data_IF_874070113349
#
_entry.id   IF_874070113349
#
_cell.length_a   1.000
_cell.length_b   1.000
_cell.length_c   1.000
_cell.angle_alpha   90.00
_cell.angle_beta   90.00
_cell.angle_gamma   90.00
#
_symmetry.space_group_name_H-M   'P 1'
#
loop_
_entity.id
_entity.type
_entity.pdbx_description
1 polymer ?
#
# COMPACT_ATOMS: atom_id res chain seq x y z
N UNK A 1 -12.49 20.56 22.70
CA UNK A 1 -12.47 18.92 22.54
C UNK A 1 -12.45 18.08 21.71
N UNK A 2 -11.26 17.43 22.12
CA UNK A 2 -10.29 16.54 21.04
C UNK A 2 -11.57 15.72 20.10
N UNK A 3 -12.68 15.11 20.67
CA UNK A 3 -13.85 14.58 20.08
C UNK A 3 -14.02 15.38 18.34
N UNK A 4 -14.20 16.80 18.29
CA UNK A 4 -14.12 18.11 17.09
C UNK A 4 -12.93 17.67 16.69
N UNK A 5 -11.78 17.28 16.71
CA UNK A 5 -10.67 17.05 15.64
C UNK A 5 -10.50 15.66 14.99
N UNK A 6 -11.08 14.55 15.86
CA UNK A 6 -11.48 13.69 15.35
C UNK A 6 -12.66 13.56 14.34
N UNK A 7 -13.76 14.17 14.18
CA UNK A 7 -15.21 14.27 13.36
C UNK A 7 -14.93 14.92 12.53
N UNK A 8 -13.65 15.62 11.74
CA UNK A 8 -13.40 16.39 10.69
C UNK A 8 -12.20 15.79 9.59
N UNK A 9 -11.74 14.79 9.26
CA UNK A 9 -10.31 14.50 8.80
C UNK A 9 -10.08 15.37 7.33
N UNK A 10 -10.93 16.01 6.91
CA UNK A 10 -10.62 17.09 5.84
C UNK A 10 -9.83 18.40 6.49
N UNK A 11 -9.83 18.75 7.92
CA UNK A 11 -8.58 19.53 8.19
C UNK A 11 -7.92 19.58 8.98
N UNK A 12 -7.16 17.80 8.63
CA UNK A 12 -6.06 17.97 9.56
C UNK A 12 -5.11 18.08 8.40
N UNK A 13 -4.22 18.58 7.78
CA UNK A 13 -3.08 18.79 7.14
C UNK A 13 -2.35 17.41 6.71
N UNK A 14 -2.39 16.97 5.73
CA UNK A 14 -1.48 15.88 5.33
C UNK A 14 -0.45 15.57 6.04
N UNK A 15 0.38 16.92 6.15
CA UNK A 15 1.61 17.33 6.60
C UNK A 15 1.92 16.80 8.14
N UNK A 16 0.57 16.82 8.95
CA UNK A 16 0.43 16.62 10.46
C UNK A 16 0.12 15.39 10.44
N UNK A 17 -0.69 14.56 9.43
CA UNK A 17 -0.73 13.39 9.97
C UNK A 17 0.59 12.77 9.65
N UNK A 18 1.15 12.59 8.65
CA UNK A 18 2.71 12.31 8.46
C UNK A 18 3.59 12.49 9.35
N UNK A 19 3.58 13.59 10.13
CA UNK A 19 4.35 14.38 11.11
C UNK A 19 4.22 13.16 12.33
N UNK A 20 2.75 13.05 12.18
CA UNK A 20 2.69 11.68 13.82
C UNK A 20 2.56 10.34 13.39
N UNK A 21 2.44 10.31 12.31
CA UNK A 21 2.78 8.71 11.92
C UNK A 21 4.42 8.43 11.69
N UNK A 22 5.24 9.19 11.28
CA UNK A 22 6.66 8.83 11.44
C UNK A 22 7.35 9.44 12.87
N UNK A 23 6.21 10.05 13.83
CA UNK A 23 6.60 9.98 14.97
C UNK A 23 6.13 8.74 16.03
N UNK A 24 5.35 8.15 15.63
CA UNK A 24 4.90 7.11 15.84
C UNK A 24 5.88 6.01 15.57
N UNK A 25 5.85 5.54 14.47
CA UNK A 25 6.68 4.77 14.22
C UNK A 25 7.71 4.48 14.21
N UNK A 26 8.52 5.71 14.74
CA UNK A 26 10.18 5.77 15.39
C UNK A 26 9.64 5.51 16.61
N UNK A 27 9.10 5.78 17.68
CA UNK A 27 8.52 5.52 19.04
C UNK A 27 8.12 4.02 18.68
N UNK A 28 7.33 3.29 18.58
CA UNK A 28 7.59 2.03 18.45
C UNK A 28 8.55 0.98 17.70
N UNK A 29 8.98 1.96 16.78
CA UNK A 29 10.66 0.82 16.32
C UNK A 29 11.16 1.02 17.42
N UNK A 30 11.67 1.69 18.10
CA UNK A 30 12.59 2.19 19.35
C UNK A 30 12.25 1.59 20.35
N UNK A 31 10.91 1.62 20.85
CA UNK A 31 10.67 0.70 21.39
C UNK A 31 10.37 -0.63 21.71
N UNK A 32 10.23 -1.07 21.07
CA UNK A 32 10.60 -2.43 20.03
C UNK A 32 12.06 -3.57 20.14
N UNK A 33 12.96 -2.45 19.19
CA UNK A 33 14.36 -2.49 19.81
C UNK A 33 15.28 -2.67 21.19
N UNK A 34 14.33 -1.30 21.92
CA UNK A 34 14.88 -1.46 23.45
C UNK A 34 13.98 -2.80 23.93
N UNK A 35 13.10 -3.41 23.67
CA UNK A 35 13.21 -4.89 24.00
C UNK A 35 13.70 -6.05 23.81
N UNK A 36 14.43 -5.99 22.60
CA UNK A 36 14.77 -6.91 21.69
C UNK A 36 16.04 -6.87 21.89
N UNK A 37 16.67 -6.18 21.68
CA UNK A 37 18.01 -5.82 22.53
C UNK A 37 18.69 -4.28 22.71
N UNK A 38 18.56 -3.88 24.15
CA UNK A 38 18.79 -2.47 24.67
C UNK A 38 20.00 -1.97 24.01
N UNK A 39 21.04 -2.58 23.72
CA UNK A 39 22.24 -2.50 23.97
C UNK A 39 22.59 -1.55 22.09
N UNK A 40 21.40 -2.16 21.47
CA UNK A 40 21.56 -1.55 19.51
C UNK A 40 20.48 -0.55 19.31
N UNK A 41 20.50 0.68 20.74
CA UNK A 41 19.92 1.45 20.42
C UNK A 41 20.29 2.26 19.35
N UNK A 42 21.57 2.25 19.01
CA UNK A 42 22.43 3.45 18.13
C UNK A 42 23.10 2.73 16.88
N UNK A 43 22.15 2.66 15.55
CA UNK A 43 22.53 1.67 14.90
C UNK A 43 23.93 1.94 14.05
N UNK A 44 24.47 1.45 14.27
CA UNK A 44 26.37 1.64 13.53
C UNK A 44 25.97 0.45 11.97
N UNK A 45 25.29 1.70 11.43
CA UNK A 45 24.84 1.73 10.10
C UNK A 45 25.97 1.54 8.76
N UNK A 46 26.39 0.30 8.47
CA UNK A 46 27.64 0.42 6.98
C UNK A 46 26.87 1.09 6.04
N UNK A 47 27.50 1.74 4.92
CA UNK A 47 26.87 2.16 3.73
C UNK A 47 26.37 1.51 2.71
N UNK A 48 26.73 0.06 3.04
CA UNK A 48 25.33 -0.50 2.65
C UNK A 48 24.07 -1.09 3.72
N UNK A 49 23.95 -0.81 4.90
CA UNK A 49 22.47 -0.48 5.58
C UNK A 49 21.97 0.59 4.95
N UNK A 50 22.32 1.50 4.84
CA UNK A 50 22.03 3.32 4.54
C UNK A 50 21.63 2.83 2.85
N UNK A 51 22.05 2.08 2.26
CA UNK A 51 21.91 1.82 0.70
C UNK A 51 20.32 1.17 0.62
N UNK A 52 20.47 0.20 1.51
CA UNK A 52 19.21 -0.36 1.70
C UNK A 52 17.97 0.31 2.27
N UNK A 53 18.33 0.96 3.16
CA UNK A 53 17.25 1.85 3.73
C UNK A 53 16.82 2.66 2.80
N UNK A 54 17.28 3.60 2.28
CA UNK A 54 17.34 4.37 1.14
C UNK A 54 16.20 3.59 -0.38
N UNK A 55 16.77 2.33 -0.84
CA UNK A 55 16.16 1.51 -1.34
C UNK A 55 14.54 1.32 -0.83
N UNK A 56 14.63 0.88 0.29
CA UNK A 56 13.05 0.23 0.98
C UNK A 56 12.29 1.86 1.15
N UNK A 57 12.82 2.85 1.61
CA UNK A 57 11.99 4.21 1.61
C UNK A 57 11.63 4.79 0.39
N UNK A 58 12.40 4.81 -0.45
CA UNK A 58 12.07 5.48 -1.94
C UNK A 58 11.38 4.51 -2.99
N UNK A 59 12.05 3.57 -3.65
CA UNK A 59 11.27 2.96 -4.72
C UNK A 59 10.88 1.96 -4.03
N UNK A 60 10.98 1.32 -3.04
CA UNK A 60 10.38 -0.08 -2.49
C UNK A 60 8.42 0.60 -2.02
N UNK A 61 8.78 1.76 -0.99
CA UNK A 61 7.56 2.51 -0.37
C UNK A 61 6.91 3.76 -0.91
N UNK A 62 7.64 4.89 -1.07
CA UNK A 62 7.57 6.05 -1.42
C UNK A 62 6.77 6.11 -3.09
N UNK A 63 7.42 5.29 -4.10
CA UNK A 63 7.27 5.24 -5.62
C UNK A 63 5.60 5.07 -5.41
N UNK A 64 5.66 3.56 -4.86
CA UNK A 64 4.31 2.72 -5.62
C UNK A 64 2.97 3.63 -4.76
N UNK A 65 3.14 4.19 -3.47
CA UNK A 65 2.23 5.27 -2.54
C UNK A 65 1.54 6.19 -3.56
N UNK A 66 2.90 7.01 -4.23
CA UNK A 66 2.39 8.04 -4.68
C UNK A 66 1.79 7.62 -6.29
N UNK A 67 1.93 6.76 -6.91
CA UNK A 67 1.55 6.29 -8.18
C UNK A 67 0.08 5.47 -7.86
N UNK A 68 -0.23 4.72 -6.50
CA UNK A 68 -1.98 4.96 -6.02
C UNK A 68 -2.36 5.91 -6.04
N UNK A 69 -1.76 7.04 -4.97
CA UNK A 69 -2.86 7.83 -4.98
C UNK A 69 -2.93 8.73 -6.59
N UNK A 70 -2.18 8.77 -7.09
CA UNK A 70 -2.20 9.74 -8.92
C UNK A 70 -3.06 8.97 -9.51
N UNK A 71 -3.24 7.41 -9.13
CA UNK A 71 -4.10 6.79 -10.00
C UNK A 71 -5.25 6.82 -9.25
N UNK A 72 -5.79 6.95 -8.20
CA UNK A 72 -6.67 7.04 -7.25
C UNK A 72 -7.38 8.75 -7.87
N UNK A 73 -6.89 9.68 -7.96
CA UNK A 73 -6.72 11.27 -8.74
C UNK A 73 -7.33 11.34 -9.84
N UNK A 74 -7.31 10.15 -10.59
CA UNK A 74 -7.50 10.32 -12.14
C UNK A 74 -8.66 9.24 -12.75
N UNK A 75 -9.36 8.45 -11.96
CA UNK A 75 -10.27 7.53 -12.29
C UNK A 75 -10.98 6.85 -10.68
N UNK A 76 -12.05 6.59 -10.77
CA UNK A 76 -13.05 6.55 -9.58
C UNK A 76 -12.50 5.58 -8.60
N UNK A 77 -12.56 4.84 -7.57
CA UNK A 77 -11.88 4.36 -6.65
C UNK A 77 -12.43 2.81 -7.37
N UNK A 78 -13.89 2.86 -7.76
CA UNK A 78 -14.22 1.59 -8.01
C UNK A 78 -13.56 0.83 -9.17
N UNK A 79 -13.18 1.45 -10.36
CA UNK A 79 -12.24 1.04 -10.77
C UNK A 79 -10.97 0.76 -10.95
N UNK A 80 -10.35 1.87 -10.03
CA UNK A 80 -9.06 1.67 -9.03
C UNK A 80 -8.59 -0.05 -8.19
N UNK A 81 -9.92 0.05 -7.76
CA UNK A 81 -9.48 -1.08 -6.41
C UNK A 81 -9.00 -1.89 -7.47
N UNK A 82 -9.47 -3.06 -8.76
CA UNK A 82 -8.98 -4.31 -9.02
C UNK A 82 -7.72 -4.31 -9.52
N UNK A 83 -7.28 -2.78 -10.02
CA UNK A 83 -5.92 -2.77 -10.35
C UNK A 83 -4.75 -2.81 -9.07
N UNK A 84 -5.34 -2.36 -8.05
CA UNK A 84 -4.34 -2.88 -6.50
C UNK A 84 -4.62 -4.17 -5.93
N UNK A 85 -5.96 -4.89 -6.91
CA UNK A 85 -5.36 -6.03 -5.91
C UNK A 85 -4.48 -6.88 -7.34
N UNK A 86 -4.10 -6.24 -8.44
CA UNK A 86 -2.93 -6.92 -9.07
C UNK A 86 -1.45 -6.84 -8.45
N UNK A 87 -1.34 -5.44 -7.62
CA UNK A 87 -0.42 -5.95 -7.11
C UNK A 87 0.20 -6.77 -6.55
N UNK A 88 -0.13 -7.84 -5.44
CA UNK A 88 0.46 -9.22 -5.09
C UNK A 88 1.17 -9.83 -6.17
N UNK A 89 0.32 -10.22 -7.20
CA UNK A 89 0.44 -10.90 -8.35
C UNK A 89 2.05 -10.37 -8.77
N UNK A 90 2.20 -8.74 -9.44
CA UNK A 90 3.21 -8.18 -10.00
C UNK A 90 4.57 -8.21 -8.99
N UNK A 91 4.22 -8.36 -7.39
CA UNK A 91 4.79 -8.48 -6.53
C UNK A 91 5.44 -9.96 -6.65
N UNK A 92 4.97 -10.84 -6.52
CA UNK A 92 5.43 -12.31 -6.95
C UNK A 92 6.05 -12.71 -7.94
N UNK A 93 5.95 -12.30 -8.98
CA UNK A 93 6.20 -12.28 -10.30
C UNK A 93 7.61 -11.74 -10.61
N UNK A 94 7.85 -10.18 -9.91
CA UNK A 94 9.08 -9.83 -9.97
C UNK A 94 10.43 -10.65 -8.77
N UNK A 95 9.39 -10.87 -7.93
CA UNK A 95 10.41 -11.54 -6.85
C UNK A 95 10.86 -12.75 -7.57
N UNK A 96 10.09 -13.87 -8.19
CA UNK A 96 10.77 -14.87 -8.92
C UNK A 96 11.42 -14.61 -9.82
N UNK A 97 11.18 -13.52 -10.67
CA UNK A 97 11.63 -12.90 -11.76
C UNK A 97 13.65 -12.62 -11.46
N UNK A 98 13.49 -12.12 -10.65
CA UNK A 98 14.68 -11.14 -9.85
C UNK A 98 15.45 -11.54 -8.75
N UNK A 99 14.72 -12.57 -7.70
CA UNK A 99 15.26 -13.09 -6.97
C UNK A 99 15.35 -14.95 -7.39
N UNK A 100 14.47 -15.04 -8.33
CA UNK A 100 14.86 -16.47 -8.41
C UNK A 100 13.67 -17.05 -7.39
N UNK A 101 13.09 -17.01 -7.00
CA UNK A 101 12.06 -17.85 -6.28
C UNK A 101 10.81 -18.27 -6.97
N UNK A 102 10.49 -19.43 -6.36
CA UNK A 102 9.73 -20.59 -6.84
C UNK A 102 8.38 -20.16 -6.46
N UNK A 103 7.19 -20.13 -7.35
CA UNK A 103 6.32 -19.79 -6.75
C UNK A 103 5.40 -21.39 -6.33
N UNK A 104 5.37 -20.71 -5.00
CA UNK A 104 4.57 -22.27 -4.42
C UNK A 104 2.81 -22.01 -4.78
N UNK A 105 2.67 -23.93 -4.53
CA UNK A 105 1.22 -23.62 -4.65
C UNK A 105 -0.12 -22.91 -4.31
N UNK A 106 0.57 -22.64 -2.92
CA UNK A 106 -0.57 -21.96 -1.96
C UNK A 106 -0.23 -20.24 -3.00
N UNK A 107 0.96 -19.95 -3.15
CA UNK A 107 0.78 -18.47 -4.08
C UNK A 107 -0.10 -18.66 -5.50
N UNK A 108 -0.11 -19.31 -6.00
CA UNK A 108 -0.38 -20.05 -7.28
C UNK A 108 -2.08 -19.71 -7.00
N UNK A 109 -2.65 -20.62 -6.03
CA UNK A 109 -4.09 -20.53 -5.82
C UNK A 109 -4.32 -18.79 -5.35
N UNK A 110 -3.45 -18.26 -4.73
CA UNK A 110 -4.30 -16.92 -4.04
C UNK A 110 -3.98 -15.97 -5.39
N UNK A 111 -2.59 -16.22 -6.21
CA UNK A 111 -3.18 -15.48 -7.63
C UNK A 111 -4.21 -15.87 -8.85
N UNK A 112 -4.92 -16.80 -8.73
CA UNK A 112 -6.07 -17.51 -9.36
C UNK A 112 -6.88 -17.10 -8.50
N UNK A 113 -7.48 -16.87 -7.01
CA UNK A 113 -8.46 -16.01 -6.54
C UNK A 113 -8.48 -14.97 -6.72
N UNK A 114 -7.60 -14.36 -6.59
CA UNK A 114 -7.28 -12.99 -7.04
C UNK A 114 -7.99 -12.29 -8.45
N UNK A 115 -7.31 -13.52 -9.53
CA UNK A 115 -7.99 -13.02 -11.08
C UNK A 115 -9.47 -13.09 -10.77
N UNK A 116 -10.03 -14.45 -10.28
CA UNK A 116 -11.34 -14.70 -10.36
C UNK A 116 -12.24 -13.83 -9.65
N UNK A 117 -11.57 -13.21 -8.41
CA UNK A 117 -12.13 -12.00 -7.66
C UNK A 117 -12.49 -10.35 -9.01
N UNK A 118 -11.20 -10.28 -9.57
CA UNK A 118 -11.44 -8.89 -10.60
C UNK A 118 -12.21 -9.22 -11.42
N UNK A 119 -12.89 -10.77 -12.61
CA UNK A 119 -13.21 -10.98 -13.30
C UNK A 119 -14.50 -10.84 -12.82
N UNK A 120 -14.92 -11.50 -11.50
CA UNK A 120 -15.93 -11.17 -11.05
C UNK A 120 -16.78 -9.50 -11.00
N UNK A 121 -15.85 -8.82 -10.20
CA UNK A 121 -16.01 -7.79 -10.05
C UNK A 121 -16.24 -6.50 -11.09
N UNK A 122 -15.43 -7.19 -12.15
CA UNK A 122 -15.39 -6.48 -13.85
C UNK A 122 -16.43 -6.99 -14.71
N UNK A 123 -16.93 -8.36 -14.60
CA UNK A 123 -18.27 -8.66 -14.97
C UNK A 123 -19.61 -7.78 -14.61
N UNK A 124 -19.56 -7.88 -13.31
CA UNK A 124 -20.96 -7.28 -12.44
C UNK A 124 -21.12 -5.65 -12.87
N UNK A 125 -20.17 -5.22 -13.04
CA UNK A 125 -19.92 -3.35 -13.17
C UNK A 125 -20.53 -3.35 -14.31
N UNK A 126 -20.55 -4.39 -15.34
CA UNK A 126 -20.98 -3.64 -16.81
C UNK A 126 -22.17 -3.78 -16.78
N UNK A 127 -23.10 -3.87 -15.75
CA UNK A 127 -24.71 -4.66 -15.82
C UNK A 127 -25.60 -3.66 -15.53
N UNK A 128 -24.81 -2.65 -14.87
CA UNK A 128 -25.20 -1.60 -13.86
C UNK A 128 -25.83 -0.63 -14.49
N UNK A 129 -25.00 0.13 -15.78
CA UNK A 129 -25.71 1.52 -16.15
C UNK A 129 -26.71 1.34 -16.72
N UNK A 130 -27.49 1.31 -15.82
CA UNK A 130 -29.04 1.93 -16.92
C UNK A 130 -28.79 3.45 -17.53
N UNK A 131 -29.13 3.64 -18.64
CA UNK A 131 -28.89 4.71 -19.08
C UNK A 131 -30.63 5.49 -18.57
N UNK A 132 -30.27 6.72 -17.83
CA UNK A 132 -31.19 7.51 -17.38
C UNK A 132 -32.32 8.08 -19.10
N UNK A 133 -33.48 7.69 -19.36
CA UNK A 133 -34.21 7.88 -20.13
C UNK A 133 -34.34 9.42 -20.39
N UNK A 134 -34.44 9.69 -21.92
CA UNK A 134 -34.19 11.11 -21.94
C UNK A 134 -35.55 12.05 -21.14
N UNK A 135 -36.02 12.87 -20.39
CA UNK A 135 -36.47 13.67 -20.18
C UNK A 135 -36.96 14.46 -21.37
N UNK A 136 -37.96 14.09 -21.18
CA UNK A 136 -39.23 14.92 -22.20
C UNK A 136 -39.89 15.65 -21.56
#
# INVERSE_FOLDING_TARGET
GLARLWADPARLPTLTVAFWLLVSSLLVASLLQALVDPGALVPHLSLGGWTALLWLALPASALPHVLVIATLRRMPASRAAPFLLLMPISGALIAAALLGERLDQIQLAGAALILLGIAAATLRGRRGVVEPAPAE
#
